data_IF_070285566909
#
_entry.id   IF_070285566909
#
_cell.length_a   1.000
_cell.length_b   1.000
_cell.length_c   1.000
_cell.angle_alpha   90.00
_cell.angle_beta   90.00
_cell.angle_gamma   90.00
#
_symmetry.space_group_name_H-M   'P 1'
#
loop_
_entity.id
_entity.type
_entity.pdbx_description
1 polymer ?
#
# COMPACT_ATOMS: atom_id res chain seq x y z
N UNK A 1 11.32 8.73 3.47
CA UNK A 1 11.41 7.41 3.60
C UNK A 1 10.11 6.73 3.80
N UNK A 2 9.55 5.65 4.04
CA UNK A 2 8.51 5.36 4.18
C UNK A 2 7.54 6.13 5.32
N UNK A 3 8.52 5.72 6.42
CA UNK A 3 7.59 6.64 7.71
C UNK A 3 7.36 8.09 7.32
N UNK A 4 8.05 9.05 6.64
CA UNK A 4 7.99 9.97 5.98
C UNK A 4 6.55 10.11 5.10
N UNK A 5 6.07 9.44 4.01
CA UNK A 5 5.22 9.32 3.48
C UNK A 5 3.79 8.78 3.85
N UNK A 6 3.87 7.64 4.89
CA UNK A 6 2.84 7.53 5.65
C UNK A 6 2.16 8.42 6.77
N UNK A 7 3.11 9.97 6.85
CA UNK A 7 2.72 11.00 7.97
C UNK A 7 2.35 11.85 6.59
N UNK A 8 3.09 11.86 5.28
CA UNK A 8 2.05 12.75 4.53
C UNK A 8 0.56 11.79 3.88
N UNK A 9 0.79 10.71 3.55
CA UNK A 9 -0.59 10.21 2.99
C UNK A 9 -2.00 10.61 4.36
N UNK A 10 -1.20 10.49 5.42
CA UNK A 10 -2.44 10.62 6.55
C UNK A 10 -2.42 11.79 6.68
N UNK A 11 -1.21 12.58 7.27
CA UNK A 11 -1.95 13.90 7.84
C UNK A 11 -2.19 15.06 6.65
N UNK A 12 -1.53 15.01 5.63
CA UNK A 12 -1.85 15.98 4.12
C UNK A 12 -2.60 15.41 3.65
N UNK A 13 -3.15 14.02 3.67
CA UNK A 13 -4.10 13.34 2.59
C UNK A 13 -3.56 13.49 1.20
N UNK A 14 -2.49 13.69 1.10
CA UNK A 14 -1.67 13.22 -0.40
C UNK A 14 -1.73 11.92 -1.11
N UNK A 15 -2.40 11.76 -2.30
CA UNK A 15 -3.02 10.40 -3.00
C UNK A 15 -1.44 10.17 -3.14
N UNK A 16 -0.79 10.91 -3.73
CA UNK A 16 1.01 11.18 -4.34
C UNK A 16 1.66 10.39 -3.37
N UNK A 17 1.53 10.48 -1.72
CA UNK A 17 1.92 10.00 -1.21
C UNK A 17 1.70 8.37 -0.78
N UNK A 18 0.54 7.85 -0.76
CA UNK A 18 -0.05 6.54 -0.91
C UNK A 18 0.30 5.99 -2.29
N UNK A 19 -0.02 6.55 -3.21
CA UNK A 19 0.70 6.12 -4.85
C UNK A 19 1.94 5.59 -4.42
N UNK A 20 3.02 6.80 -4.12
CA UNK A 20 4.76 5.94 -3.91
C UNK A 20 4.49 5.22 -2.82
N UNK A 21 3.76 4.90 -1.69
CA UNK A 21 3.61 3.44 -0.91
C UNK A 21 3.54 2.55 -1.52
N UNK A 22 2.30 2.37 -2.45
CA UNK A 22 1.26 0.89 -2.87
C UNK A 22 2.67 0.99 -4.03
N UNK A 23 3.45 1.73 -4.63
CA UNK A 23 4.35 1.40 -5.65
C UNK A 23 6.03 0.95 -5.46
N UNK A 24 6.02 1.22 -4.17
CA UNK A 24 7.00 0.36 -3.31
C UNK A 24 7.26 -0.99 -2.91
N UNK A 25 5.81 -1.66 -2.90
CA UNK A 25 5.67 -2.85 -2.56
C UNK A 25 5.10 -3.55 -3.85
N UNK A 26 5.20 -3.16 -5.28
CA UNK A 26 4.50 -3.58 -6.44
C UNK A 26 5.63 -4.75 -6.58
N UNK A 27 6.44 -4.70 -6.31
CA UNK A 27 7.46 -5.69 -6.58
C UNK A 27 7.38 -7.06 -6.10
N UNK A 28 7.26 -6.76 -4.90
CA UNK A 28 6.85 -7.78 -3.64
C UNK A 28 5.46 -8.31 -4.08
N UNK A 29 4.37 -7.79 -4.44
CA UNK A 29 2.87 -7.84 -4.86
C UNK A 29 2.98 -8.66 -6.36
N UNK A 30 3.27 -8.19 -6.63
CA UNK A 30 3.71 -9.33 -8.13
C UNK A 30 4.27 -10.70 -8.32
N UNK A 31 5.38 -10.56 -7.34
CA UNK A 31 6.44 -12.03 -6.99
C UNK A 31 5.13 -13.06 -6.21
N UNK A 32 4.14 -12.44 -5.56
CA UNK A 32 3.15 -13.11 -4.33
C UNK A 32 2.07 -12.91 -5.25
N UNK A 33 1.57 -12.59 -6.07
CA UNK A 33 0.07 -12.63 -7.00
C UNK A 33 0.82 -14.13 -8.28
N UNK A 34 2.16 -14.24 -8.41
CA UNK A 34 2.33 -15.41 -9.41
C UNK A 34 2.38 -16.71 -8.81
N UNK A 35 2.64 -16.61 -7.37
CA UNK A 35 1.89 -17.82 -6.35
C UNK A 35 0.35 -18.31 -6.65
N UNK A 36 -0.28 -17.57 -7.41
CA UNK A 36 -2.14 -17.58 -7.32
C UNK A 36 -2.09 -18.03 -8.73
N UNK A 37 -3.17 -19.06 -8.72
CA UNK A 37 -3.63 -19.34 -10.36
C UNK A 37 -4.27 -18.23 -11.36
N UNK A 38 -3.63 -17.76 -12.05
CA UNK A 38 -3.49 -16.91 -12.91
C UNK A 38 -5.15 -16.15 -13.19
N UNK A 39 -6.50 -16.48 -13.32
CA UNK A 39 -7.92 -16.39 -13.30
C UNK A 39 -7.71 -15.01 -11.94
N UNK A 40 -7.35 -15.45 -10.55
CA UNK A 40 -7.03 -15.03 -9.33
C UNK A 40 -6.73 -13.83 -9.26
N UNK A 41 -5.62 -13.51 -10.09
CA UNK A 41 -4.90 -12.89 -9.57
C UNK A 41 -4.76 -11.13 -9.69
N UNK A 42 -5.61 -11.14 -10.88
CA UNK A 42 -6.13 -9.23 -11.14
C UNK A 42 -7.24 -9.07 -9.60
N UNK A 43 -8.35 -10.03 -9.45
CA UNK A 43 -8.85 -9.58 -8.33
C UNK A 43 -8.45 -9.45 -6.78
N UNK A 44 -7.50 -10.22 -6.43
CA UNK A 44 -6.38 -10.23 -5.80
C UNK A 44 -5.53 -9.36 -5.42
N UNK A 45 -5.05 -8.77 -6.68
CA UNK A 45 -4.52 -7.52 -6.85
C UNK A 45 -5.24 -6.63 -6.26
N UNK A 46 -6.03 -6.33 -6.46
CA UNK A 46 -6.87 -4.91 -6.04
C UNK A 46 -7.21 -5.06 -4.66
N UNK A 47 -7.92 -6.07 -4.33
CA UNK A 47 -8.08 -6.37 -3.27
C UNK A 47 -7.12 -6.02 -2.08
N UNK A 48 -6.21 -6.53 -2.46
CA UNK A 48 -4.12 -6.42 -1.09
C UNK A 48 -4.34 -4.96 -1.68
N UNK A 49 -4.49 -4.38 -2.67
CA UNK A 49 -4.16 -2.57 -2.91
C UNK A 49 -5.15 -1.93 -1.92
N UNK A 50 -6.60 -2.29 -2.31
CA UNK A 50 -7.54 -1.69 -0.95
C UNK A 50 -7.48 -2.18 0.15
N UNK A 51 -6.58 -3.27 0.82
CA UNK A 51 -6.26 -3.42 1.95
C UNK A 51 -4.95 -2.27 2.35
N UNK A 52 -4.09 -2.33 1.30
CA UNK A 52 -3.23 -1.89 1.22
C UNK A 52 -3.47 0.18 1.99
N UNK A 53 -4.56 0.52 1.52
CA UNK A 53 -4.95 2.04 1.09
C UNK A 53 -5.40 1.94 2.84
N UNK A 54 -6.16 1.23 3.39
CA UNK A 54 -6.86 0.64 4.57
C UNK A 54 -6.04 0.54 5.89
N UNK A 55 -5.05 -0.40 5.50
CA UNK A 55 -3.79 0.23 6.60
C UNK A 55 -2.97 1.32 6.19
N UNK A 56 -2.56 2.10 5.44
CA UNK A 56 -2.23 3.45 5.38
C UNK A 56 -2.84 4.61 5.73
N UNK A 57 -4.33 4.44 6.06
CA UNK A 57 -4.89 5.32 6.94
C UNK A 57 -5.01 4.81 8.08
N UNK A 58 -5.02 3.72 8.84
CA UNK A 58 -5.35 3.62 10.06
C UNK A 58 -4.00 3.13 11.07
N UNK A 59 -2.48 3.09 10.05
CA UNK A 59 -1.66 2.67 11.17
C UNK A 59 -1.22 3.94 12.09
N UNK A 60 -0.85 3.54 13.05
CA UNK A 60 -0.80 4.06 14.00
C UNK A 60 0.42 4.72 13.97
N UNK A 61 0.48 6.44 13.18
CA UNK A 61 2.00 7.42 13.74
C UNK A 61 2.29 8.00 14.35
N UNK A 62 1.76 7.89 15.68
CA UNK A 62 1.96 8.51 17.04
C UNK A 62 3.41 8.69 17.47
N UNK A 63 3.88 7.48 16.85
CA UNK A 63 5.74 7.25 17.47
C UNK A 63 6.63 8.06 16.28
N UNK A 64 5.73 8.03 14.60
CA UNK A 64 6.71 8.91 13.86
C UNK A 64 6.52 10.39 13.85
N UNK A 65 6.00 11.10 15.19
CA UNK A 65 5.92 12.62 15.01
C UNK A 65 7.28 13.35 15.53
#
# INVERSE_FOLDING_TARGET
MIAELLVQAQQHHSPEATLHILESFTPKLKASLLQVPADHREDLKQELYVKMIEVIQTFEISELK
#
